data_IF_824475096004
#
_entry.id   IF_824475096004
#
_cell.length_a   1.000
_cell.length_b   1.000
_cell.length_c   1.000
_cell.angle_alpha   90.00
_cell.angle_beta   90.00
_cell.angle_gamma   90.00
#
_symmetry.space_group_name_H-M   'P 1'
#
loop_
_entity.id
_entity.type
_entity.pdbx_description
1 polymer ?
#
# COMPACT_ATOMS: atom_id res chain seq x y z
N UNK A 1 4.08 -2.22 -1.14
CA UNK A 1 4.58 -1.11 -0.83
C UNK A 1 4.70 -0.58 0.58
N UNK A 2 5.89 -0.45 1.01
CA UNK A 2 6.26 -1.20 2.67
C UNK A 2 7.40 0.06 2.91
N UNK A 3 6.97 0.60 4.07
CA UNK A 3 8.15 1.32 4.56
C UNK A 3 8.93 0.87 5.78
N UNK A 4 10.39 0.42 5.17
CA UNK A 4 11.55 0.02 6.21
C UNK A 4 11.93 -1.35 6.06
N UNK A 5 12.80 -1.52 6.06
CA UNK A 5 13.33 -2.84 5.43
C UNK A 5 13.10 -3.71 6.57
N UNK A 6 12.97 -4.10 7.52
CA UNK A 6 12.58 -4.58 8.59
C UNK A 6 11.24 -5.09 8.37
N UNK A 7 10.35 -4.24 8.19
CA UNK A 7 9.26 -4.02 7.72
C UNK A 7 8.63 -4.68 6.60
N UNK A 8 9.58 -4.89 5.23
CA UNK A 8 8.94 -5.18 4.50
C UNK A 8 9.42 -6.97 4.51
N UNK A 9 10.23 -7.40 5.07
CA UNK A 9 10.42 -8.31 5.33
C UNK A 9 9.14 -9.37 5.71
N UNK A 10 8.94 -9.03 7.02
CA UNK A 10 7.97 -9.39 7.93
C UNK A 10 6.45 -9.50 6.88
N UNK A 11 6.07 -8.41 6.19
CA UNK A 11 5.23 -8.74 5.55
C UNK A 11 5.39 -9.44 3.92
N UNK A 12 6.27 -9.72 3.86
CA UNK A 12 6.59 -10.94 3.03
C UNK A 12 6.58 -12.17 3.77
N UNK A 13 7.37 -12.16 4.30
CA UNK A 13 7.43 -13.32 5.40
C UNK A 13 5.95 -13.97 5.83
N UNK A 14 4.83 -13.44 5.82
CA UNK A 14 3.51 -13.58 6.44
C UNK A 14 2.93 -13.88 4.86
N UNK A 15 2.83 -13.35 3.77
CA UNK A 15 2.47 -13.83 2.86
C UNK A 15 2.78 -14.89 2.17
N UNK A 16 4.01 -15.33 2.21
CA UNK A 16 4.71 -16.45 1.39
C UNK A 16 4.91 -17.31 2.59
N UNK A 17 4.97 -17.54 3.88
CA UNK A 17 6.00 -18.33 4.57
C UNK A 17 4.30 -19.09 5.89
N UNK A 18 3.27 -17.82 5.94
CA UNK A 18 2.53 -18.36 7.01
C UNK A 18 1.08 -18.30 6.27
N UNK A 19 0.97 -18.01 5.32
CA UNK A 19 -0.14 -17.90 4.37
C UNK A 19 0.11 -18.61 3.30
N UNK A 20 1.21 -19.19 2.72
CA UNK A 20 1.67 -20.11 1.41
C UNK A 20 1.04 -19.48 0.41
N UNK A 21 0.77 -17.75 -0.21
CA UNK A 21 0.79 -17.24 -1.15
C UNK A 21 1.66 -16.77 -1.87
N UNK A 22 2.82 -17.48 -1.77
CA UNK A 22 4.21 -17.52 -2.22
C UNK A 22 4.43 -16.82 -4.00
N UNK A 23 2.93 -17.63 -4.69
CA UNK A 23 2.89 -17.31 -6.08
C UNK A 23 2.09 -16.11 -6.61
N UNK A 24 1.48 -15.69 -5.56
CA UNK A 24 0.48 -14.18 -5.78
C UNK A 24 1.26 -12.84 -4.90
N UNK A 25 2.31 -13.23 -4.44
CA UNK A 25 3.28 -12.04 -4.20
C UNK A 25 3.85 -11.42 -5.58
N UNK A 26 3.31 -10.08 -5.82
CA UNK A 26 3.56 -8.95 -6.83
C UNK A 26 4.98 -8.91 -6.93
N UNK A 27 5.57 -8.30 -5.92
CA UNK A 27 6.69 -7.67 -5.69
C UNK A 27 6.89 -7.44 -4.33
N UNK A 28 8.27 -8.00 -3.63
CA UNK A 28 9.17 -7.29 -2.53
C UNK A 28 9.73 -5.93 -2.91
N UNK A 29 9.62 -4.81 -2.35
CA UNK A 29 10.12 -3.73 -2.52
C UNK A 29 9.82 -2.39 -1.24
N UNK A 30 10.84 -1.93 -0.67
CA UNK A 30 10.84 -1.01 0.44
C UNK A 30 11.07 0.53 0.23
N UNK A 31 11.28 1.33 0.90
CA UNK A 31 11.24 2.39 0.82
C UNK A 31 11.58 3.19 2.45
N UNK A 32 12.72 3.99 2.34
CA UNK A 32 13.58 4.26 3.92
C UNK A 32 14.39 5.71 3.71
N UNK A 33 14.28 5.92 5.37
CA UNK A 33 15.21 7.07 5.24
C UNK A 33 15.13 8.79 4.90
N UNK A 34 13.44 8.69 5.04
CA UNK A 34 12.74 10.01 5.67
C UNK A 34 13.20 10.51 3.60
N UNK A 35 12.25 9.53 2.50
CA UNK A 35 12.43 10.25 1.75
C UNK A 35 11.91 10.92 0.97
N UNK A 36 11.81 12.30 0.07
CA UNK A 36 11.51 13.20 -0.26
C UNK A 36 9.67 12.92 -0.85
N UNK A 37 9.00 13.62 -1.09
CA UNK A 37 7.36 13.66 -1.74
C UNK A 37 7.96 13.00 -3.11
N UNK A 38 8.64 13.71 -4.03
CA UNK A 38 9.04 13.40 -5.14
C UNK A 38 9.57 11.87 -5.15
N UNK A 39 10.57 11.45 -4.50
CA UNK A 39 10.91 10.36 -4.64
C UNK A 39 9.95 9.79 -4.62
N UNK A 40 8.92 9.35 -3.28
CA UNK A 40 7.84 8.56 -3.07
C UNK A 40 6.79 8.22 -4.31
N UNK A 41 6.45 9.81 -4.82
CA UNK A 41 5.70 9.66 -5.79
C UNK A 41 6.44 8.78 -7.64
N UNK A 42 7.59 9.18 -7.85
CA UNK A 42 8.48 8.32 -8.55
C UNK A 42 8.56 6.55 -8.30
N UNK A 43 8.56 6.45 -6.83
CA UNK A 43 8.51 4.87 -6.69
C UNK A 43 7.29 4.49 -6.65
N UNK A 44 6.43 5.34 -6.01
CA UNK A 44 4.64 4.53 -6.29
C UNK A 44 4.47 4.40 -7.93
N UNK A 45 4.79 5.36 -8.66
CA UNK A 45 4.03 5.53 -9.81
C UNK A 45 4.95 3.91 -10.24
N UNK A 46 6.34 3.39 -10.24
CA UNK A 46 6.88 2.48 -10.66
C UNK A 46 5.88 1.74 -10.39
N UNK A 47 6.16 0.93 -9.02
CA UNK A 47 4.61 0.06 -8.27
C UNK A 47 3.60 0.07 -8.79
N UNK A 48 2.69 0.82 -9.22
CA UNK A 48 1.83 0.93 -9.30
C UNK A 48 1.73 0.32 -11.31
N UNK A 49 2.49 0.94 -11.92
CA UNK A 49 3.15 0.84 -13.26
C UNK A 49 2.63 -1.04 -13.63
N UNK A 50 3.80 -1.50 -12.44
CA UNK A 50 4.05 -3.08 -12.29
C UNK A 50 2.79 -3.78 -11.87
N UNK A 51 2.36 -3.35 -10.82
CA UNK A 51 0.64 -3.78 -10.72
C UNK A 51 -0.18 -4.13 -11.09
N UNK A 52 -0.22 -3.14 -11.87
CA UNK A 52 -1.58 -2.83 -13.23
C UNK A 52 -1.06 -3.22 -14.53
N UNK A 53 -0.01 -3.78 -14.93
CA UNK A 53 0.27 -3.93 -15.86
C UNK A 53 -0.44 -5.56 -16.08
N UNK A 54 -0.69 -6.00 -17.80
CA UNK A 54 -1.55 -6.97 -18.13
C UNK A 54 -2.57 -7.54 -17.25
N UNK A 55 -3.81 -6.87 -17.48
CA UNK A 55 -4.97 -6.88 -16.45
C UNK A 55 -5.08 -8.72 -17.22
N UNK A 56 -4.90 -9.29 -15.92
CA UNK A 56 -6.03 -10.82 -16.25
C UNK A 56 -7.38 -10.87 -15.86
N UNK A 57 -8.14 -9.75 -15.13
CA UNK A 57 -9.46 -9.61 -15.01
C UNK A 57 -9.37 -10.69 -13.36
N UNK A 58 -8.54 -10.56 -13.07
CA UNK A 58 -8.85 -11.44 -11.58
C UNK A 58 -8.51 -9.72 -10.02
N UNK A 59 -9.01 -9.96 -9.23
CA UNK A 59 -8.96 -9.03 -8.39
C UNK A 59 -7.64 -8.96 -7.91
N UNK A 60 -6.38 -7.68 -7.82
CA UNK A 60 -5.12 -7.22 -7.26
C UNK A 60 -5.43 -6.67 -5.50
N UNK A 61 -4.43 -6.69 -4.88
CA UNK A 61 -4.29 -6.22 -3.80
C UNK A 61 -3.01 -5.22 -3.41
N UNK A 62 -3.11 -4.13 -3.46
CA UNK A 62 -1.83 -3.09 -2.75
C UNK A 62 -1.30 -3.41 -1.06
N UNK A 63 -0.37 -3.51 -1.14
CA UNK A 63 -0.52 -3.40 0.82
C UNK A 63 0.35 -2.15 0.53
N UNK A 64 0.25 -1.10 1.20
CA UNK A 64 0.47 -0.04 1.64
C UNK A 64 1.05 0.30 3.48
N UNK A 65 1.92 -0.42 3.07
CA UNK A 65 2.26 -0.49 4.86
C UNK A 65 3.39 -0.31 5.72
N UNK A 66 3.88 -0.59 6.59
CA UNK A 66 5.01 -0.12 7.58
C UNK A 66 4.85 -0.44 9.16
N UNK A 67 6.21 -0.13 9.57
CA UNK A 67 6.28 -0.21 10.70
C UNK A 67 5.94 1.48 11.47
N UNK A 68 5.79 1.63 12.88
CA UNK A 68 5.50 3.18 13.36
C UNK A 68 6.65 4.04 13.24
N UNK A 69 6.21 5.16 12.09
CA UNK A 69 7.81 5.85 12.06
C UNK A 69 8.19 6.28 13.47
N UNK A 70 9.17 6.07 13.57
CA UNK A 70 9.70 7.37 14.52
C UNK A 70 10.24 9.01 14.22
N UNK A 71 10.69 8.92 12.96
CA UNK A 71 11.04 10.11 12.64
C UNK A 71 10.61 10.85 11.02
N UNK A 72 10.09 9.98 10.56
CA UNK A 72 9.40 9.95 8.73
C UNK A 72 8.63 11.23 8.74
N UNK A 73 8.44 12.14 8.34
CA UNK A 73 7.21 12.96 7.93
C UNK A 73 5.67 12.35 6.95
N UNK A 74 5.27 11.30 7.50
CA UNK A 74 4.01 10.44 6.93
C UNK A 74 3.29 11.50 6.31
N UNK A 75 3.23 12.51 6.05
CA UNK A 75 2.36 13.11 5.49
C UNK A 75 3.24 13.92 3.60
N UNK A 76 4.48 13.69 3.96
CA UNK A 76 4.89 14.20 2.79
C UNK A 76 5.14 12.61 1.61
N UNK A 77 4.78 12.13 2.73
CA UNK A 77 5.21 10.33 1.66
C UNK A 77 4.26 10.11 1.45
N UNK A 78 2.45 10.49 2.04
CA UNK A 78 1.62 9.89 1.75
C UNK A 78 0.64 10.76 0.57
N UNK A 79 1.45 12.65 0.27
CA UNK A 79 1.11 13.37 -0.67
C UNK A 79 1.90 12.61 -1.99
N UNK A 80 2.97 12.02 -1.89
CA UNK A 80 3.68 11.36 -3.08
C UNK A 80 2.61 9.99 -3.52
N UNK A 81 2.39 9.34 -2.69
CA UNK A 81 1.31 8.02 -2.91
C UNK A 81 0.08 8.38 -3.63
N UNK A 82 -0.71 9.67 -2.66
CA UNK A 82 -2.05 10.00 -3.06
C UNK A 82 -1.60 10.46 -5.11
N UNK A 83 -0.91 11.32 -5.28
CA UNK A 83 -0.83 11.85 -6.42
C UNK A 83 -0.52 10.51 -6.94
N UNK A 84 0.13 9.42 -6.81
CA UNK A 84 0.47 8.70 -7.62
C UNK A 84 -0.80 8.03 -8.13
N UNK A 85 -1.10 8.02 -7.07
CA UNK A 85 -2.71 7.02 -7.26
C UNK A 85 -3.78 8.04 -7.87
N UNK A 86 -4.00 9.10 -8.17
CA UNK A 86 -4.48 9.87 -8.92
C UNK A 86 -4.35 9.66 -9.90
N UNK A 87 -2.87 10.02 -10.83
CA UNK A 87 -2.34 9.63 -11.80
C UNK A 87 -2.62 8.94 -12.57
N UNK A 88 -3.17 7.48 -11.89
CA UNK A 88 -3.10 6.17 -12.08
C UNK A 88 -4.50 5.42 -12.36
N UNK A 89 -5.66 5.99 -11.73
CA UNK A 89 -7.16 6.29 -11.35
C UNK A 89 -7.59 5.08 -12.55
N UNK A 90 -7.55 5.53 -13.81
CA UNK A 90 -8.13 4.36 -14.71
C UNK A 90 -7.49 3.37 -14.73
N UNK A 91 -6.28 2.83 -14.37
CA UNK A 91 -5.34 1.89 -14.46
C UNK A 91 -5.77 0.97 -13.34
N UNK A 92 -6.19 1.86 -11.60
CA UNK A 92 -6.23 1.19 -11.10
C UNK A 92 -8.03 0.36 -11.01
N UNK A 93 -8.34 1.04 -11.70
CA UNK A 93 -9.74 0.52 -11.63
C UNK A 93 -9.93 -0.59 -12.87
N UNK A 94 -9.23 -0.67 -13.89
CA UNK A 94 -8.92 -1.80 -14.79
C UNK A 94 -8.45 -3.77 -14.62
N UNK A 95 -8.12 -2.88 -13.29
CA UNK A 95 -6.83 -4.29 -12.81
C UNK A 95 -7.84 -4.63 -11.18
N UNK A 96 -8.72 -4.03 -11.26
CA UNK A 96 -10.11 -4.06 -9.67
C UNK A 96 -9.10 -4.04 -8.70
N UNK A 97 -8.05 -3.23 -8.70
CA UNK A 97 -7.04 -3.12 -7.54
C UNK A 97 -8.43 -2.72 -5.92
N UNK A 98 -7.52 -3.50 -5.26
CA UNK A 98 -8.12 -2.85 -3.68
C UNK A 98 -6.52 -2.43 -3.07
N UNK A 99 -6.64 -1.47 -2.01
CA UNK A 99 -5.84 -0.97 -1.52
C UNK A 99 -6.05 -1.05 0.17
N UNK A 100 -4.90 -1.57 0.60
CA UNK A 100 -5.08 -1.79 2.10
C UNK A 100 -3.72 -1.11 2.90
N UNK A 101 -3.95 0.23 3.58
CA UNK A 101 -3.32 0.53 4.17
C UNK A 101 -3.06 0.80 5.49
N UNK A 102 -1.40 0.24 6.42
CA UNK A 102 -1.47 0.75 7.53
C UNK A 102 -0.36 0.97 8.22
N UNK A 103 -0.42 2.43 9.01
CA UNK A 103 0.28 3.27 8.80
C UNK A 103 0.26 3.77 10.71
N UNK A 104 1.17 4.35 11.15
CA UNK A 104 1.55 5.21 12.14
C UNK A 104 3.07 5.83 12.40
N UNK A 105 2.66 6.71 13.36
CA UNK A 105 3.62 7.85 13.55
C UNK A 105 3.42 9.29 13.33
N UNK A 106 3.67 10.20 13.80
CA UNK A 106 3.48 11.18 13.58
C UNK A 106 2.67 12.27 12.42
N UNK A 107 1.56 13.04 13.25
CA UNK A 107 0.30 13.31 12.24
C UNK A 107 -0.13 12.48 11.49
N UNK A 108 0.24 10.67 11.66
CA UNK A 108 -0.73 10.03 10.97
C UNK A 108 -2.21 10.13 10.65
N UNK A 109 -3.43 10.45 11.23
CA UNK A 109 -4.48 10.32 11.90
C UNK A 109 -5.03 11.59 10.71
N UNK A 110 -4.59 12.38 10.32
CA UNK A 110 -5.15 13.60 9.17
C UNK A 110 -4.53 12.63 7.81
N UNK A 111 -3.71 12.10 7.92
CA UNK A 111 -3.19 11.33 6.67
C UNK A 111 -4.03 10.24 6.13
N UNK A 112 -4.39 9.57 7.15
CA UNK A 112 -5.59 8.32 6.51
C UNK A 112 -6.99 9.08 6.73
N UNK A 113 -7.42 10.01 7.40
CA UNK A 113 -8.82 10.73 6.86
C UNK A 113 -8.37 10.96 5.34
N UNK A 114 -7.50 11.55 4.54
CA UNK A 114 -6.96 11.79 3.41
C UNK A 114 -6.99 10.49 2.49
N UNK A 115 -6.80 10.02 2.81
CA UNK A 115 -6.67 8.27 1.89
C UNK A 115 -8.17 7.35 2.29
N UNK A 116 -8.84 7.66 3.24
CA UNK A 116 -10.27 7.44 2.86
C UNK A 116 -10.74 8.10 2.08
N UNK A 117 -10.89 9.59 2.13
CA UNK A 117 -11.90 10.49 0.85
C UNK A 117 -11.32 10.46 -0.11
N UNK A 118 -9.90 9.76 -0.14
CA UNK A 118 -9.34 9.23 -1.63
C UNK A 118 -9.86 8.17 -2.24
N UNK A 119 -10.33 7.05 -1.76
CA UNK A 119 -10.75 6.04 -1.94
C UNK A 119 -12.30 6.19 -2.66
N UNK A 120 -12.88 6.98 -2.00
CA UNK A 120 -14.44 7.75 -2.41
C UNK A 120 -13.80 8.34 -3.71
N UNK A 121 -13.23 9.21 -3.58
CA UNK A 121 -12.92 10.19 -5.25
C UNK A 121 -12.58 9.64 -6.02
N UNK A 122 -11.69 8.30 -5.74
CA UNK A 122 -11.57 7.49 -7.09
C UNK A 122 -12.11 6.38 -7.37
N UNK A 123 -13.24 6.36 -6.13
CA UNK A 123 -13.78 4.74 -6.75
C UNK A 123 -13.34 3.84 -7.19
N UNK A 124 -12.18 3.55 -5.75
CA UNK A 124 -11.20 2.45 -5.87
C UNK A 124 -11.64 2.41 -4.52
N UNK A 125 -11.85 0.80 -3.79
CA UNK A 125 -11.61 0.48 -2.59
C UNK A 125 -10.37 0.74 -1.70
N UNK A 126 -10.39 1.85 -0.64
CA UNK A 126 -9.27 1.76 0.27
C UNK A 126 -9.38 1.46 1.66
N UNK A 127 -8.91 0.30 1.85
CA UNK A 127 -9.34 -0.14 3.61
C UNK A 127 -7.99 0.41 4.04
N UNK A 128 -8.18 1.34 5.20
CA UNK A 128 -7.27 2.44 6.40
C UNK A 128 -7.33 1.87 7.26
N UNK A 129 -5.63 1.64 7.85
CA UNK A 129 -5.65 1.20 9.29
C UNK A 129 -4.63 1.73 10.10
N UNK A 130 -4.61 2.36 11.61
CA UNK A 130 -4.02 3.19 11.81
C UNK A 130 -3.18 2.31 13.02
N UNK A 131 -2.91 2.56 14.21
CA UNK A 131 -1.22 2.20 15.08
C UNK A 131 -2.24 1.24 16.13
N UNK A 132 -3.45 0.86 16.51
CA UNK A 132 -4.92 0.20 16.58
C UNK A 132 -4.66 -1.20 16.41
N UNK A 133 -4.33 -1.00 14.60
CA UNK A 133 -4.07 -3.02 14.26
C UNK A 133 -3.13 -3.33 14.14
N UNK A 134 -2.78 -4.68 14.53
CA UNK A 134 -1.54 -5.51 13.81
C UNK A 134 -1.19 -4.67 12.46
N UNK A 135 0.32 -4.90 12.63
CA UNK A 135 1.01 -4.07 11.19
C UNK A 135 0.67 -4.96 10.14
N UNK A 136 1.03 -6.22 10.76
CA UNK A 136 0.16 -7.62 9.38
C UNK A 136 -1.10 -7.72 9.35
N UNK A 137 -2.35 -7.25 10.04
CA UNK A 137 -3.55 -7.85 10.09
C UNK A 137 -3.89 -7.33 8.47
N UNK A 138 -3.46 -6.29 7.53
CA UNK A 138 -3.61 -5.97 5.92
C UNK A 138 -3.53 -6.84 5.72
N UNK A 139 -2.62 -8.38 5.69
CA UNK A 139 -2.05 -8.72 4.56
C UNK A 139 -3.10 -9.99 4.65
N UNK A 140 -3.75 -10.44 5.69
CA UNK A 140 -4.76 -11.27 5.41
C UNK A 140 -6.30 -10.66 4.95
N UNK A 141 -6.58 -9.58 4.62
CA UNK A 141 -7.87 -9.08 4.36
C UNK A 141 -7.55 -9.06 2.89
N UNK A 142 -6.53 -8.70 2.56
CA UNK A 142 -5.48 -8.61 1.07
C UNK A 142 -5.86 -9.98 0.52
N UNK A 143 -5.41 -10.91 0.90
CA UNK A 143 -5.78 -12.36 0.24
C UNK A 143 -7.18 -12.85 0.53
N UNK A 144 -7.81 -12.58 1.41
CA UNK A 144 -9.04 -12.92 1.23
C UNK A 144 -9.92 -12.01 0.35
N UNK A 145 -9.21 -10.75 0.28
CA UNK A 145 -9.96 -9.83 -1.21
C UNK A 145 -9.70 -10.43 -2.50
N UNK A 146 -8.26 -10.62 -2.53
CA UNK A 146 -7.94 -11.39 -4.21
C UNK A 146 -8.48 -13.26 -4.50
N UNK A 147 -8.72 -13.73 -3.15
CA UNK A 147 -9.19 -15.19 -2.95
C UNK A 147 -11.19 -15.12 -3.29
N UNK A 148 -11.31 -13.57 -3.26
CA UNK A 148 -13.19 -14.03 -3.34
C UNK A 148 -13.73 -13.72 -4.46
#
# INVERSE_FOLDING_TARGET
MVVGGGASVIYADIVIGDMGYASELGNYAEYSGASNEEEVLQYARVVINCATAEPDGRKRALLIGGGIANFTDIASTFNGIIRALKEKESKLKAVRMHLYVRRGGPNYETDLVRLRALGEELGVPIEVYGPEAKMTGICKQAIECIMS
#
